data_IF_484725122386
#
_entry.id   IF_484725122386
#
_cell.length_a   1.000
_cell.length_b   1.000
_cell.length_c   1.000
_cell.angle_alpha   90.00
_cell.angle_beta   90.00
_cell.angle_gamma   90.00
#
_symmetry.space_group_name_H-M   'P 1'
#
loop_
_entity.id
_entity.type
_entity.pdbx_description
1 polymer ?
#
# COMPACT_ATOMS: atom_id res chain seq x y z
N UNK A 1 -25.27 3.05 21.44
CA UNK A 1 -25.50 3.68 20.21
C UNK A 1 -24.99 4.65 19.68
N UNK A 2 -24.40 4.52 18.42
CA UNK A 2 -23.96 5.78 17.88
C UNK A 2 -24.79 6.79 17.48
N UNK A 3 -24.64 8.35 17.20
CA UNK A 3 -25.10 8.82 16.40
C UNK A 3 -26.19 8.89 15.22
N UNK A 4 -25.71 7.34 14.03
CA UNK A 4 -26.02 7.16 13.44
C UNK A 4 -27.37 5.81 13.51
N UNK A 5 -27.26 5.43 14.67
CA UNK A 5 -28.45 4.23 15.03
C UNK A 5 -27.45 3.02 15.47
N UNK A 6 -26.17 3.07 15.17
CA UNK A 6 -25.78 2.02 15.08
C UNK A 6 -24.93 1.33 16.41
N UNK A 7 -25.57 -0.25 16.55
CA UNK A 7 -24.84 -0.76 17.94
C UNK A 7 -23.63 -0.93 17.59
N UNK A 8 -22.70 -0.84 18.36
CA UNK A 8 -21.30 -1.59 18.48
C UNK A 8 -20.98 -1.75 19.92
N UNK A 9 -20.33 -3.18 19.83
CA UNK A 9 -19.70 -3.31 21.16
C UNK A 9 -18.21 -2.71 20.92
N UNK A 10 -17.20 -2.05 21.95
CA UNK A 10 -16.40 -1.64 22.27
C UNK A 10 -15.41 -2.13 23.36
N UNK A 11 -14.15 -2.45 23.18
CA UNK A 11 -13.51 -2.81 23.94
C UNK A 11 -12.86 -2.11 25.06
N UNK A 12 -12.02 -2.45 26.16
CA UNK A 12 -11.64 -1.42 27.10
C UNK A 12 -10.23 0.00 25.73
N UNK A 13 -9.85 -0.82 25.10
CA UNK A 13 -8.89 0.13 23.96
C UNK A 13 -9.50 1.29 23.51
N UNK A 14 -10.87 1.81 24.01
CA UNK A 14 -11.56 3.03 23.44
C UNK A 14 -11.54 3.77 24.55
N UNK A 15 -11.03 5.56 24.39
CA UNK A 15 -11.46 6.45 25.07
C UNK A 15 -12.75 6.70 25.25
N UNK A 16 -13.41 6.43 25.93
CA UNK A 16 -15.32 6.67 26.40
C UNK A 16 -15.18 8.45 27.00
N UNK A 17 -16.02 9.04 26.81
CA UNK A 17 -16.80 10.06 27.26
C UNK A 17 -17.79 9.76 27.71
N UNK A 18 -18.00 9.86 29.32
CA UNK A 18 -19.24 9.29 30.06
C UNK A 18 -19.47 10.08 31.06
N UNK A 19 -21.07 9.79 31.21
CA UNK A 19 -21.46 10.15 32.91
C UNK A 19 -21.21 9.05 34.04
N UNK A 20 -21.17 9.28 34.94
CA UNK A 20 -21.56 8.24 36.57
C UNK A 20 -22.51 7.32 36.06
N UNK A 21 -23.40 7.29 35.05
CA UNK A 21 -24.25 6.01 34.90
C UNK A 21 -23.72 5.55 33.61
N UNK A 22 -23.48 6.07 32.47
CA UNK A 22 -23.17 5.63 31.15
C UNK A 22 -22.74 6.35 30.41
N UNK A 23 -21.84 5.78 29.54
CA UNK A 23 -21.06 6.17 28.15
C UNK A 23 -22.13 7.18 27.31
N UNK A 24 -21.43 8.07 26.68
CA UNK A 24 -22.23 8.96 25.88
C UNK A 24 -21.29 9.18 24.72
N UNK A 25 -20.05 9.27 24.62
CA UNK A 25 -19.62 9.06 23.40
C UNK A 25 -18.17 8.68 23.45
N UNK A 26 -18.02 8.08 22.04
CA UNK A 26 -16.46 8.15 22.10
C UNK A 26 -15.52 8.76 21.77
N UNK A 27 -14.58 8.93 22.72
CA UNK A 27 -13.70 10.17 22.43
C UNK A 27 -13.34 10.77 21.41
N UNK A 28 -13.41 12.34 20.79
CA UNK A 28 -12.79 12.40 19.60
C UNK A 28 -13.15 11.78 18.03
N UNK A 29 -14.13 11.07 18.21
CA UNK A 29 -14.58 9.87 16.84
C UNK A 29 -16.20 10.61 17.02
N UNK A 30 -16.89 9.90 17.56
CA UNK A 30 -18.72 9.95 17.65
C UNK A 30 -19.34 10.19 18.62
N UNK A 31 -20.46 10.72 18.58
CA UNK A 31 -21.16 11.20 19.54
C UNK A 31 -22.43 10.02 19.98
N UNK A 32 -23.13 9.32 21.11
CA UNK A 32 -23.91 9.10 21.65
C UNK A 32 -25.44 8.93 20.83
N UNK A 33 -25.94 8.89 20.76
CA UNK A 33 -27.73 9.10 20.30
C UNK A 33 -28.35 9.61 21.45
N UNK A 34 -28.10 8.96 22.39
CA UNK A 34 -28.80 9.45 23.36
C UNK A 34 -28.32 11.25 24.53
N UNK A 35 -27.34 11.35 24.10
CA UNK A 35 -26.36 12.52 24.35
C UNK A 35 -26.43 13.35 23.71
N UNK A 36 -26.92 13.43 22.17
CA UNK A 36 -26.73 14.32 21.01
C UNK A 36 -27.57 15.61 21.54
N UNK A 37 -27.59 17.15 20.62
CA UNK A 37 -28.85 17.64 20.65
C UNK A 37 -30.13 17.52 20.27
N UNK A 38 -31.47 17.35 20.96
CA UNK A 38 -32.72 17.46 20.03
C UNK A 38 -33.31 18.47 19.59
N UNK A 39 -34.76 18.24 19.43
CA UNK A 39 -35.58 19.34 18.93
C UNK A 39 -36.19 20.33 20.10
N UNK A 40 -35.90 19.12 21.27
CA UNK A 40 -36.46 19.95 22.96
C UNK A 40 -35.32 20.40 23.49
N UNK A 41 -34.08 20.45 22.85
CA UNK A 41 -32.71 20.49 24.20
C UNK A 41 -33.08 22.11 24.09
N UNK A 42 -32.96 22.34 25.46
CA UNK A 42 -33.08 23.69 25.85
C UNK A 42 -31.59 24.16 26.59
N UNK A 43 -30.83 23.58 26.81
CA UNK A 43 -29.38 23.51 27.81
C UNK A 43 -28.08 22.84 26.78
N UNK A 44 -27.65 23.00 27.01
CA UNK A 44 -26.13 22.38 26.15
C UNK A 44 -25.07 22.20 26.86
N UNK A 45 -23.84 21.25 27.10
CA UNK A 45 -22.48 21.37 27.51
C UNK A 45 -22.04 21.50 26.32
N UNK A 46 -20.49 22.24 26.35
CA UNK A 46 -19.54 22.35 24.87
C UNK A 46 -18.40 21.28 25.89
N UNK A 47 -17.96 20.70 24.65
CA UNK A 47 -16.81 20.22 24.93
C UNK A 47 -15.69 20.69 24.00
N UNK A 48 -14.39 20.84 24.74
CA UNK A 48 -13.38 21.13 23.64
C UNK A 48 -12.19 20.48 24.13
N UNK A 49 -11.14 19.65 23.56
CA UNK A 49 -10.08 18.38 24.20
C UNK A 49 -9.39 18.58 23.21
N UNK A 50 -8.45 17.83 24.01
CA UNK A 50 -7.27 17.28 22.93
C UNK A 50 -7.11 15.78 23.46
N UNK A 51 -7.05 15.08 22.71
CA UNK A 51 -6.60 13.93 23.06
C UNK A 51 -5.75 13.47 22.18
N UNK A 52 -4.68 12.20 22.94
CA UNK A 52 -3.37 11.96 22.52
C UNK A 52 -3.46 11.20 20.98
N UNK A 53 -2.84 11.67 19.64
CA UNK A 53 -3.31 10.98 18.76
C UNK A 53 -3.35 9.56 18.37
N UNK A 54 -2.56 8.83 19.34
CA UNK A 54 -1.98 7.64 19.36
C UNK A 54 -3.35 6.61 20.18
N UNK A 55 -4.15 7.59 20.62
CA UNK A 55 -5.26 6.55 21.89
C UNK A 55 -5.93 6.78 20.24
N UNK A 56 -6.31 7.91 19.55
CA UNK A 56 -7.55 7.59 18.53
C UNK A 56 -7.07 7.46 17.50
N UNK A 57 -5.95 7.28 17.15
CA UNK A 57 -5.77 6.38 15.56
C UNK A 57 -6.47 5.10 15.24
N UNK A 58 -7.18 4.72 14.62
CA UNK A 58 -7.54 3.08 13.85
C UNK A 58 -8.89 3.08 14.36
N UNK A 59 -9.00 3.70 15.69
CA UNK A 59 -9.77 3.51 16.35
C UNK A 59 -10.93 3.74 15.30
N UNK A 60 -11.62 4.45 14.83
CA UNK A 60 -12.25 5.21 13.99
C UNK A 60 -12.22 3.64 12.37
N UNK A 61 -11.52 3.05 11.72
CA UNK A 61 -11.63 2.11 10.73
C UNK A 61 -12.00 1.13 11.35
N UNK A 62 -11.80 0.44 12.84
CA UNK A 62 -11.63 -0.54 13.57
C UNK A 62 -13.57 -0.77 13.86
N UNK A 63 -14.01 0.49 13.76
CA UNK A 63 -15.87 0.25 13.97
C UNK A 63 -16.47 0.79 12.40
N UNK A 64 -15.56 0.91 11.86
CA UNK A 64 -15.80 1.42 10.09
C UNK A 64 -16.67 2.57 9.79
N UNK A 65 -16.11 3.86 10.59
CA UNK A 65 -17.01 5.14 10.88
C UNK A 65 -15.94 5.62 10.56
N UNK A 66 -15.83 6.63 9.84
CA UNK A 66 -15.29 8.00 9.46
C UNK A 66 -15.81 9.29 9.65
N UNK A 67 -15.17 10.36 10.59
CA UNK A 67 -15.83 11.41 10.84
C UNK A 67 -14.80 12.50 11.33
N UNK A 68 -15.36 13.82 10.52
CA UNK A 68 -13.99 15.05 10.66
C UNK A 68 -13.85 15.38 12.18
N UNK A 69 -14.07 14.33 13.13
CA UNK A 69 -13.46 14.54 14.17
C UNK A 69 -12.03 13.63 14.87
N UNK A 70 -12.72 12.35 14.14
CA UNK A 70 -11.42 11.53 14.26
C UNK A 70 -10.29 11.62 13.28
N UNK A 71 -10.71 12.43 11.80
CA UNK A 71 -9.44 12.33 11.03
C UNK A 71 -8.46 13.32 11.48
N UNK A 72 -9.47 14.37 12.54
CA UNK A 72 -8.45 15.70 12.70
C UNK A 72 -7.38 14.86 14.13
N UNK A 73 -8.02 14.40 15.30
CA UNK A 73 -7.84 14.00 16.49
C UNK A 73 -6.53 12.99 15.91
N UNK A 74 -6.76 11.86 14.77
CA UNK A 74 -5.57 10.59 14.56
C UNK A 74 -4.57 11.46 13.98
N UNK A 75 -4.87 12.56 13.38
CA UNK A 75 -3.33 13.48 12.70
C UNK A 75 -3.25 14.35 13.88
N UNK A 76 -3.62 14.97 15.06
CA UNK A 76 -3.18 15.56 15.82
C UNK A 76 -3.92 17.15 15.38
N UNK A 77 -4.34 17.41 16.44
CA UNK A 77 -4.94 19.13 17.24
C UNK A 77 -3.94 19.62 17.93
N UNK A 78 -3.66 20.61 17.90
CA UNK A 78 -2.82 21.90 18.67
C UNK A 78 -3.15 21.95 20.21
N UNK A 79 -2.61 20.98 21.09
CA UNK A 79 -2.96 21.31 22.79
C UNK A 79 -3.32 22.15 23.20
N UNK A 80 -2.45 23.08 22.81
CA UNK A 80 -3.09 24.61 23.03
C UNK A 80 -4.22 25.12 22.63
N UNK A 81 -5.01 24.71 21.68
CA UNK A 81 -6.32 25.46 21.02
C UNK A 81 -7.23 25.40 21.70
N UNK A 82 -7.94 25.07 22.40
CA UNK A 82 -8.88 24.11 23.08
C UNK A 82 -9.68 25.55 23.75
N UNK A 83 -8.83 26.41 24.67
CA UNK A 83 -9.51 27.75 25.10
C UNK A 83 -10.02 28.76 24.37
N UNK A 84 -9.29 28.49 23.34
CA UNK A 84 -9.76 30.05 22.39
C UNK A 84 -10.87 29.51 21.21
N UNK A 85 -11.19 27.72 20.87
CA UNK A 85 -12.20 26.95 20.27
C UNK A 85 -13.14 27.07 21.60
N UNK A 86 -13.45 27.04 22.73
CA UNK A 86 -14.38 27.08 23.08
C UNK A 86 -15.07 28.74 23.75
N UNK A 87 -14.29 29.67 23.33
CA UNK A 87 -14.28 30.80 23.19
C UNK A 87 -14.89 31.37 22.43
N UNK A 88 -14.63 31.21 21.34
CA UNK A 88 -15.20 31.30 19.80
C UNK A 88 -16.45 30.35 19.74
N UNK A 89 -16.51 29.05 19.61
CA UNK A 89 -17.88 28.79 19.60
C UNK A 89 -19.13 29.00 21.10
N UNK A 90 -18.23 29.30 21.96
CA UNK A 90 -19.74 30.30 23.21
C UNK A 90 -19.68 31.56 22.47
N UNK A 91 -18.92 32.09 21.84
CA UNK A 91 -19.50 33.36 21.48
C UNK A 91 -20.72 33.58 19.94
N UNK A 92 -20.09 32.45 19.35
CA UNK A 92 -21.24 32.05 18.14
C UNK A 92 -22.76 31.77 18.15
N UNK A 93 -22.23 30.87 19.15
CA UNK A 93 -23.79 30.09 19.68
C UNK A 93 -24.57 30.94 20.84
N UNK A 94 -24.09 32.03 21.46
CA UNK A 94 -24.70 33.42 21.96
C UNK A 94 -25.47 34.42 20.82
N UNK A 95 -24.61 34.46 19.55
CA UNK A 95 -24.85 35.42 18.63
C UNK A 95 -25.78 34.57 18.05
N UNK A 96 -26.07 33.36 17.74
CA UNK A 96 -26.90 33.07 17.00
C UNK A 96 -28.27 32.46 17.80
N UNK A 97 -28.31 31.82 18.69
CA UNK A 97 -29.20 30.80 19.21
C UNK A 97 -30.01 31.91 20.09
N UNK A 98 -28.82 32.53 21.30
CA UNK A 98 -28.77 33.72 22.46
C UNK A 98 -28.53 32.60 23.90
N UNK A 99 -29.17 32.77 24.69
CA UNK A 99 -28.52 32.55 25.81
C UNK A 99 -27.18 32.78 26.89
N UNK A 100 -27.09 31.98 28.00
CA UNK A 100 -26.28 32.94 28.81
C UNK A 100 -25.08 31.70 28.99
N UNK A 101 -24.22 31.98 28.88
CA UNK A 101 -23.28 30.72 29.13
C UNK A 101 -22.36 30.87 30.72
N UNK A 102 -22.43 29.39 30.86
CA UNK A 102 -21.56 29.73 32.63
C UNK A 102 -19.89 29.79 32.18
N UNK A 103 -19.08 29.56 33.39
CA UNK A 103 -17.71 29.71 33.46
C UNK A 103 -17.28 28.36 32.72
N UNK A 104 -16.60 28.10 32.29
CA UNK A 104 -15.58 27.20 31.80
C UNK A 104 -14.86 26.60 32.64
N UNK A 105 -15.08 25.24 32.49
CA UNK A 105 -14.61 24.10 33.54
C UNK A 105 -13.27 23.31 32.81
N UNK A 106 -12.25 23.72 33.06
CA UNK A 106 -10.83 22.90 33.04
C UNK A 106 -10.64 21.78 33.66
N UNK A 107 -10.18 20.97 32.94
CA UNK A 107 -9.03 19.70 33.69
C UNK A 107 -8.17 19.52 32.92
N UNK A 108 -7.31 20.14 33.10
CA UNK A 108 -5.67 19.86 32.40
C UNK A 108 -4.82 18.61 33.46
N UNK A 109 -3.73 17.96 32.75
CA UNK A 109 -2.72 17.24 33.31
C UNK A 109 -1.76 17.85 32.36
N UNK A 110 -0.67 18.55 33.08
CA UNK A 110 0.33 19.27 32.16
C UNK A 110 1.48 18.34 32.31
N UNK A 111 1.25 17.15 32.92
CA UNK A 111 1.93 15.99 32.89
C UNK A 111 2.28 15.44 31.25
N UNK A 112 0.82 15.23 30.36
CA UNK A 112 0.33 15.02 29.62
C UNK A 112 0.65 15.71 28.20
N UNK A 113 1.05 16.85 28.25
CA UNK A 113 0.33 17.79 27.35
C UNK A 113 1.91 17.47 26.35
N UNK A 114 1.63 17.26 25.35
CA UNK A 114 3.19 17.00 24.67
C UNK A 114 4.21 18.40 24.48
N UNK A 115 4.76 18.38 24.74
CA UNK A 115 5.90 19.46 24.93
C UNK A 115 6.85 19.03 23.60
N UNK A 116 7.53 20.08 22.58
CA UNK A 116 8.12 20.53 21.64
C UNK A 116 9.52 20.52 22.09
N UNK A 117 10.42 19.05 21.64
CA UNK A 117 12.36 19.18 21.92
C UNK A 117 12.40 20.71 21.41
N UNK A 118 13.61 21.01 21.52
CA UNK A 118 14.86 22.01 20.88
C UNK A 118 15.48 20.72 19.64
N UNK A 119 14.86 21.34 18.62
CA UNK A 119 15.59 20.56 17.26
C UNK A 119 17.10 21.26 16.67
N UNK A 120 18.37 20.68 16.89
CA UNK A 120 19.38 21.31 16.03
C UNK A 120 19.73 20.99 14.59
N UNK A 121 19.90 22.06 14.05
CA UNK A 121 20.25 21.88 12.45
C UNK A 121 21.43 22.18 12.00
N UNK A 122 22.68 21.61 11.83
CA UNK A 122 23.80 22.44 11.45
C UNK A 122 23.58 22.80 10.18
N UNK A 123 24.54 24.09 9.97
CA UNK A 123 24.99 24.29 8.47
C UNK A 123 25.50 23.05 7.09
N UNK A 124 26.61 22.33 8.01
CA UNK A 124 26.97 21.15 7.26
C UNK A 124 25.66 19.95 7.48
N UNK A 125 25.21 19.81 7.86
CA UNK A 125 23.89 18.63 7.66
C UNK A 125 22.83 19.26 7.13
N UNK A 126 22.14 20.78 6.91
CA UNK A 126 21.51 21.32 5.81
C UNK A 126 22.49 20.97 4.57
N UNK A 127 23.44 21.46 4.59
CA UNK A 127 24.14 21.29 3.04
C UNK A 127 24.98 20.24 2.38
N UNK A 128 24.73 18.71 3.14
CA UNK A 128 24.68 17.86 2.62
C UNK A 128 23.89 17.24 2.22
N UNK A 129 22.72 17.46 3.01
CA UNK A 129 20.60 17.00 2.52
C UNK A 129 20.52 17.88 1.09
N UNK A 130 20.64 19.44 1.26
CA UNK A 130 20.23 19.81 0.54
C UNK A 130 21.19 19.49 -1.46
N UNK A 131 22.61 19.75 -0.85
CA UNK A 131 23.61 19.67 -1.74
C UNK A 131 23.40 21.01 -2.89
N UNK A 132 23.04 22.07 -2.47
CA UNK A 132 23.20 23.56 -2.57
C UNK A 132 23.22 24.48 -1.11
N UNK A 133 23.57 25.68 -1.54
CA UNK A 133 23.70 26.97 -0.13
C UNK A 133 22.42 27.45 -0.60
N UNK A 134 21.71 27.47 0.60
CA UNK A 134 20.79 28.82 0.98
C UNK A 134 21.58 29.69 2.45
N UNK A 135 21.33 30.45 2.07
CA UNK A 135 21.87 31.94 2.79
C UNK A 135 21.06 31.89 4.28
N UNK A 136 21.98 31.71 5.02
CA UNK A 136 22.02 32.30 6.39
C UNK A 136 20.62 33.14 6.84
N UNK A 137 20.40 33.80 6.37
CA UNK A 137 19.43 35.20 6.58
C UNK A 137 17.86 34.08 6.67
N UNK A 138 18.20 33.56 4.86
CA UNK A 138 16.67 33.35 3.73
C UNK A 138 16.34 32.01 5.13
N UNK A 139 17.13 31.12 5.53
CA UNK A 139 16.89 29.70 6.51
C UNK A 139 16.08 30.35 7.51
N UNK A 140 16.57 31.54 8.00
CA UNK A 140 16.05 31.78 9.68
C UNK A 140 15.05 32.66 9.53
N UNK A 141 15.02 33.50 8.01
CA UNK A 141 13.43 34.25 7.45
C UNK A 141 12.36 32.98 7.58
N UNK A 142 12.88 32.01 6.89
CA UNK A 142 11.93 31.00 6.54
C UNK A 142 11.15 29.98 7.93
N UNK A 143 11.81 29.67 8.43
CA UNK A 143 11.60 29.11 9.93
C UNK A 143 10.89 30.00 11.18
N UNK A 144 11.18 31.42 11.35
CA UNK A 144 10.41 32.25 11.68
C UNK A 144 8.97 32.83 11.25
N UNK A 145 9.00 32.76 9.77
CA UNK A 145 7.57 33.15 8.91
C UNK A 145 6.88 31.70 9.14
N UNK A 146 7.56 30.28 9.82
CA UNK A 146 6.72 29.44 9.88
C UNK A 146 6.22 29.20 11.34
N UNK A 147 6.44 30.21 11.63
CA UNK A 147 6.33 30.66 13.56
C UNK A 147 7.00 29.44 14.45
N UNK A 148 7.91 29.49 14.25
CA UNK A 148 9.06 28.38 14.71
C UNK A 148 9.87 29.23 15.85
N UNK A 149 10.43 29.16 16.87
CA UNK A 149 11.30 29.87 17.92
C UNK A 149 13.01 29.39 17.19
N UNK A 150 13.69 30.63 16.53
CA UNK A 150 14.88 30.15 16.02
C UNK A 150 15.80 30.79 16.69
N UNK A 151 16.65 30.42 17.12
CA UNK A 151 18.30 31.22 17.76
C UNK A 151 19.44 30.05 17.00
N UNK A 152 19.84 31.27 16.26
CA UNK A 152 21.04 30.80 15.62
C UNK A 152 22.55 31.48 16.57
N UNK A 153 23.65 30.51 16.03
CA UNK A 153 25.10 30.47 16.86
C UNK A 153 26.24 30.76 16.34
N UNK A 154 25.87 31.56 14.41
CA UNK A 154 26.83 31.33 13.52
C UNK A 154 26.78 30.10 12.57
N UNK A 155 26.85 28.70 13.38
CA UNK A 155 27.24 27.76 12.57
C UNK A 155 26.18 26.49 12.72
N UNK A 156 25.11 26.70 13.67
CA UNK A 156 23.81 26.10 14.11
C UNK A 156 22.50 26.80 14.43
N UNK A 157 21.34 26.13 13.97
CA UNK A 157 19.76 26.64 14.20
C UNK A 157 19.76 26.23 15.43
N UNK A 158 18.84 26.40 16.45
CA UNK A 158 18.09 25.27 17.44
C UNK A 158 17.19 26.33 17.65
N UNK A 159 15.82 25.13 17.26
CA UNK A 159 14.88 25.67 16.38
C UNK A 159 13.94 24.94 17.21
N UNK A 160 12.61 25.65 17.97
CA UNK A 160 11.70 24.89 18.57
C UNK A 160 9.97 25.24 17.76
N UNK A 161 9.38 24.30 17.31
CA UNK A 161 8.55 24.25 16.74
C UNK A 161 7.08 24.76 17.08
N UNK A 162 6.27 25.20 16.56
CA UNK A 162 4.82 25.82 17.26
C UNK A 162 4.25 24.23 17.64
N UNK A 163 3.10 24.52 18.51
CA UNK A 163 2.60 23.23 18.98
C UNK A 163 1.54 22.73 18.45
N UNK A 164 0.84 23.47 17.21
CA UNK A 164 0.23 22.64 16.00
C UNK A 164 1.42 21.81 15.13
N UNK A 165 2.34 21.73 14.69
CA UNK A 165 3.23 21.03 14.12
C UNK A 165 3.66 19.99 14.32
N UNK A 166 2.75 19.06 14.04
CA UNK A 166 3.15 17.28 15.04
C UNK A 166 4.26 16.56 13.87
N UNK A 167 4.15 16.79 13.05
CA UNK A 167 5.28 16.21 11.61
C UNK A 167 7.08 16.91 11.80
N UNK A 168 7.31 17.85 12.93
CA UNK A 168 8.38 18.20 13.47
C UNK A 168 9.32 17.62 14.60
N UNK A 169 9.80 17.13 14.30
CA UNK A 169 10.77 16.01 15.39
C UNK A 169 12.03 16.05 15.32
N UNK A 170 12.56 15.97 13.89
CA UNK A 170 13.92 15.92 13.76
C UNK A 170 14.50 16.82 12.95
N UNK A 171 16.25 17.09 12.49
CA UNK A 171 16.18 18.12 11.83
C UNK A 171 16.03 17.82 10.17
N UNK A 172 15.45 16.93 10.02
CA UNK A 172 15.51 16.87 8.25
C UNK A 172 13.96 17.18 7.84
N UNK A 173 13.12 17.34 9.34
CA UNK A 173 12.04 17.60 8.92
C UNK A 173 12.31 19.58 8.61
N UNK A 174 13.21 20.35 9.26
CA UNK A 174 13.34 21.48 9.43
C UNK A 174 14.23 21.76 8.31
N UNK A 175 15.09 20.91 7.04
CA UNK A 175 15.31 20.90 6.07
C UNK A 175 14.48 20.90 4.62
N UNK A 176 13.24 19.95 5.22
CA UNK A 176 12.17 19.68 4.10
C UNK A 176 11.28 20.90 3.86
N UNK A 177 10.52 21.77 5.19
CA UNK A 177 10.36 23.27 5.36
C UNK A 177 11.05 24.29 4.50
N UNK A 178 12.33 24.06 4.74
CA UNK A 178 13.66 25.12 4.25
C UNK A 178 13.02 24.82 2.52
N UNK A 179 13.64 23.55 1.88
CA UNK A 179 13.16 23.05 0.60
C UNK A 179 12.07 23.59 -0.04
N UNK A 180 10.96 23.30 0.61
CA UNK A 180 9.21 23.46 0.70
C UNK A 180 9.38 25.04 0.20
N UNK A 181 10.43 25.75 0.95
CA UNK A 181 9.80 26.87 0.72
C UNK A 181 10.51 27.82 -0.04
N UNK A 182 11.87 27.29 0.03
CA UNK A 182 12.55 27.26 -1.25
C UNK A 182 12.34 27.00 -3.16
N UNK A 183 11.62 25.95 -2.83
CA UNK A 183 10.49 25.59 -3.77
C UNK A 183 11.67 24.34 -4.69
N UNK A 184 10.81 23.12 -4.39
CA UNK A 184 12.05 22.37 -5.26
C UNK A 184 12.40 22.49 -6.82
N UNK A 185 11.61 23.35 -7.32
CA UNK A 185 11.98 23.49 -8.40
C UNK A 185 13.53 24.53 -8.73
N UNK A 186 13.70 24.98 -7.89
CA UNK A 186 14.80 25.69 -7.73
C UNK A 186 15.84 25.13 -7.23
N UNK A 187 15.78 23.85 -7.22
CA UNK A 187 16.80 23.14 -6.82
C UNK A 187 17.78 22.42 -7.58
N UNK A 188 18.93 22.78 -8.05
CA UNK A 188 19.82 21.94 -8.73
C UNK A 188 19.52 20.84 -9.22
N UNK A 189 19.82 20.25 -10.85
CA UNK A 189 19.32 18.81 -10.81
C UNK A 189 21.31 18.65 -11.46
N UNK A 190 21.40 17.74 -10.08
CA UNK A 190 23.35 17.40 -9.97
C UNK A 190 23.24 15.67 -10.02
N UNK A 191 23.99 14.92 -11.11
CA UNK A 191 24.02 14.37 -11.43
C UNK A 191 24.87 13.52 -10.22
N UNK A 192 24.16 12.19 -10.26
CA UNK A 192 24.74 11.29 -8.95
C UNK A 192 26.66 10.77 -8.83
N UNK A 193 27.40 11.26 -8.36
CA UNK A 193 28.74 11.29 -8.60
C UNK A 193 28.79 9.24 -7.65
N UNK A 194 29.21 8.36 -8.89
CA UNK A 194 29.53 7.00 -8.31
C UNK A 194 30.27 6.60 -8.73
N UNK A 195 31.29 5.77 -8.10
CA UNK A 195 32.31 4.80 -8.95
C UNK A 195 31.47 3.59 -9.86
N UNK A 196 31.89 4.10 -11.13
CA UNK A 196 31.55 2.65 -11.68
C UNK A 196 32.10 1.30 -11.88
N UNK A 197 32.03 0.53 -11.01
CA UNK A 197 32.62 -0.54 -11.27
C UNK A 197 31.47 -1.61 -11.82
N UNK A 198 32.42 -2.38 -13.34
CA UNK A 198 31.60 -3.42 -13.81
C UNK A 198 31.70 -4.48 -13.01
N UNK A 199 30.28 -4.80 -12.36
CA UNK A 199 30.18 -6.24 -11.63
C UNK A 199 30.33 -7.28 -12.65
N UNK A 200 31.13 -8.39 -12.57
CA UNK A 200 31.07 -9.47 -13.16
C UNK A 200 29.74 -10.08 -13.60
N UNK A 201 29.40 -10.77 -15.24
CA UNK A 201 28.29 -11.54 -15.57
C UNK A 201 28.55 -12.43 -15.63
N UNK A 202 28.39 -13.86 -15.25
CA UNK A 202 28.82 -15.17 -15.60
C UNK A 202 28.37 -15.58 -16.81
N UNK A 203 28.93 -15.99 -18.29
CA UNK A 203 28.32 -15.80 -19.31
C UNK A 203 27.34 -17.51 -19.60
N UNK A 204 27.67 -18.03 -18.51
CA UNK A 204 26.62 -19.62 -18.57
C UNK A 204 25.19 -19.20 -17.54
N UNK A 205 25.04 -17.65 -17.03
CA UNK A 205 23.83 -17.42 -16.71
C UNK A 205 22.40 -16.96 -17.45
N UNK A 206 21.92 -17.71 -17.97
CA UNK A 206 20.96 -17.01 -18.81
C UNK A 206 19.71 -16.71 -18.16
N UNK A 207 19.44 -16.15 -18.94
CA UNK A 207 18.53 -14.53 -18.31
C UNK A 207 16.52 -15.14 -18.38
N UNK A 208 16.08 -14.54 -17.98
CA UNK A 208 14.31 -14.69 -18.51
C UNK A 208 14.21 -14.05 -19.81
N UNK A 209 14.80 -12.73 -19.96
CA UNK A 209 14.64 -11.99 -21.51
C UNK A 209 15.18 -12.76 -22.25
N UNK A 210 16.42 -13.99 -22.32
CA UNK A 210 16.94 -14.33 -23.39
C UNK A 210 15.61 -15.59 -23.85
N UNK A 211 15.25 -16.28 -22.76
CA UNK A 211 14.02 -16.93 -22.76
C UNK A 211 12.89 -16.55 -23.59
N UNK A 212 12.32 -15.80 -22.91
CA UNK A 212 11.16 -14.59 -24.07
C UNK A 212 11.40 -14.63 -24.88
N UNK A 213 13.00 -13.72 -25.31
CA UNK A 213 13.06 -13.74 -26.76
C UNK A 213 13.19 -15.26 -27.86
N UNK A 214 13.25 -16.28 -27.02
CA UNK A 214 13.50 -17.49 -27.80
C UNK A 214 12.21 -18.10 -28.43
N UNK A 215 11.25 -17.57 -26.94
CA UNK A 215 9.71 -18.16 -26.84
C UNK A 215 9.02 -17.12 -28.27
N UNK A 216 9.19 -15.75 -28.29
CA UNK A 216 8.91 -14.73 -29.11
C UNK A 216 9.34 -15.50 -30.49
N UNK A 217 10.70 -15.75 -30.71
CA UNK A 217 10.69 -16.04 -31.92
C UNK A 217 10.35 -16.91 -32.81
N UNK A 218 10.08 -18.63 -31.80
CA UNK A 218 9.20 -19.29 -31.90
C UNK A 218 7.74 -18.96 -32.35
N UNK A 219 7.23 -17.90 -32.33
CA UNK A 219 5.87 -17.25 -32.48
C UNK A 219 4.52 -17.61 -30.99
N UNK A 220 5.42 -17.63 -30.11
CA UNK A 220 4.89 -17.64 -29.32
C UNK A 220 4.64 -15.87 -28.59
N UNK A 221 3.44 -15.49 -27.63
CA UNK A 221 2.78 -14.26 -27.36
C UNK A 221 2.97 -14.32 -25.52
N UNK A 222 3.58 -13.74 -25.22
CA UNK A 222 3.76 -13.39 -23.64
C UNK A 222 2.18 -12.95 -23.36
N UNK A 223 1.45 -13.38 -22.46
CA UNK A 223 0.92 -13.30 -21.43
C UNK A 223 1.28 -13.22 -20.00
N UNK A 224 0.28 -12.74 -19.53
CA UNK A 224 0.74 -11.52 -18.05
C UNK A 224 -0.66 -12.26 -17.01
N UNK A 225 -0.74 -13.01 -16.33
CA UNK A 225 -2.30 -13.62 -15.52
C UNK A 225 -2.11 -13.42 -14.05
N UNK A 226 -3.17 -12.88 -13.34
CA UNK A 226 -3.50 -12.68 -12.04
C UNK A 226 -2.55 -13.53 -11.28
N UNK A 227 -1.95 -13.15 -10.08
CA UNK A 227 -1.50 -14.16 -9.21
C UNK A 227 -2.21 -14.74 -8.11
N UNK A 228 -3.26 -14.44 -8.19
CA UNK A 228 -4.81 -14.95 -7.31
C UNK A 228 -5.94 -15.69 -8.21
N UNK A 229 -6.46 -16.35 -7.52
CA UNK A 229 -6.96 -17.47 -8.60
C UNK A 229 -7.79 -17.92 -7.98
N UNK A 230 -8.86 -18.37 -8.78
CA UNK A 230 -10.53 -19.36 -7.11
C UNK A 230 -9.43 -20.50 -6.71
N UNK A 231 -9.64 -20.98 -6.13
CA UNK A 231 -9.77 -22.42 -5.16
C UNK A 231 -9.88 -23.88 -6.37
N UNK A 232 -11.62 -23.79 -6.62
CA UNK A 232 -11.86 -24.45 -7.39
C UNK A 232 -10.96 -24.76 -9.17
N UNK A 233 -10.74 -23.32 -9.64
CA UNK A 233 -9.61 -23.62 -10.62
C UNK A 233 -8.85 -24.35 -10.43
N UNK A 234 -7.93 -24.43 -9.31
CA UNK A 234 -6.86 -24.94 -8.30
C UNK A 234 -6.98 -26.40 -8.90
N UNK A 235 -8.53 -27.10 -7.90
CA UNK A 235 -8.77 -28.11 -7.71
C UNK A 235 -8.72 -28.98 -8.90
N UNK A 236 -9.07 -28.54 -9.91
CA UNK A 236 -9.65 -29.15 -11.61
C UNK A 236 -8.51 -29.14 -12.17
N UNK A 237 -7.21 -28.77 -11.60
CA UNK A 237 -5.68 -28.49 -11.99
C UNK A 237 -5.29 -29.99 -11.03
N UNK A 238 -5.67 -30.23 -9.81
CA UNK A 238 -4.94 -31.00 -9.02
C UNK A 238 -3.55 -30.64 -8.24
N UNK A 239 -3.73 -28.96 -8.43
CA UNK A 239 -2.72 -28.27 -7.63
C UNK A 239 -3.51 -27.33 -6.69
N UNK A 240 -4.37 -27.45 -6.13
CA UNK A 240 -4.70 -27.08 -4.62
C UNK A 240 -4.03 -27.28 -3.25
N UNK A 241 -3.02 -28.36 -3.48
CA UNK A 241 -2.50 -28.57 -2.27
C UNK A 241 -1.62 -27.64 -1.74
N UNK A 242 -1.53 -27.54 -0.61
CA UNK A 242 -0.18 -26.24 -0.05
C UNK A 242 -0.66 -24.80 -0.56
N UNK A 243 -1.81 -24.78 -1.18
CA UNK A 243 -2.05 -23.27 -1.58
C UNK A 243 -2.23 -22.22 -0.34
N UNK A 244 -2.12 -20.81 -0.94
CA UNK A 244 -2.21 -20.09 0.42
C UNK A 244 -3.33 -18.88 -0.37
N UNK A 245 -4.39 -18.95 1.40
CA UNK A 245 -5.43 -18.46 0.95
C UNK A 245 -5.79 -16.81 1.46
N UNK A 246 -5.83 -15.75 0.52
CA UNK A 246 -5.76 -14.77 1.21
C UNK A 246 -6.85 -14.33 2.16
N UNK A 247 -6.47 -13.73 3.35
CA UNK A 247 -7.55 -13.13 4.23
C UNK A 247 -8.63 -12.05 4.20
N UNK A 248 -8.74 -11.11 2.94
CA UNK A 248 -9.37 -10.31 2.81
C UNK A 248 -9.49 -10.13 1.43
N UNK A 249 -9.68 -11.44 0.61
CA UNK A 249 -9.57 -11.57 -1.09
C UNK A 249 -10.68 -10.05 -1.39
N UNK A 250 -10.29 -9.76 -2.36
CA UNK A 250 -11.23 -8.70 -3.93
C UNK A 250 -12.51 -9.41 -3.99
N UNK A 251 -12.50 -10.60 -4.37
CA UNK A 251 -13.85 -11.38 -4.22
C UNK A 251 -13.56 -13.42 -4.55
N UNK A 252 -14.46 -14.29 -4.21
CA UNK A 252 -13.90 -15.20 -4.22
C UNK A 252 -13.08 -15.69 -5.59
N UNK A 253 -13.13 -15.49 -6.66
CA UNK A 253 -12.56 -15.81 -7.30
C UNK A 253 -10.96 -15.36 -7.72
N UNK A 254 -10.51 -14.78 -6.92
CA UNK A 254 -9.08 -14.20 -6.18
C UNK A 254 -8.90 -14.64 -5.05
N UNK A 255 -9.46 -15.85 -4.61
CA UNK A 255 -8.96 -15.84 -2.99
C UNK A 255 -7.65 -16.45 -2.54
N UNK A 256 -7.35 -17.40 -3.62
CA UNK A 256 -6.01 -17.96 -3.28
C UNK A 256 -4.90 -17.70 -4.36
N UNK A 257 -3.66 -17.81 -3.50
CA UNK A 257 -2.35 -18.00 -4.43
C UNK A 257 -1.82 -19.00 -5.24
N UNK A 258 -1.54 -18.72 -6.44
CA UNK A 258 -1.45 -19.49 -7.88
C UNK A 258 -0.38 -20.35 -7.05
N UNK A 259 -0.59 -21.66 -7.11
CA UNK A 259 0.63 -22.33 -7.14
C UNK A 259 1.02 -23.32 -8.39
N UNK A 260 0.26 -22.82 -9.77
CA UNK A 260 0.59 -23.11 -10.40
C UNK A 260 0.56 -22.56 -12.07
N UNK A 261 1.01 -22.17 -13.36
CA UNK A 261 0.70 -20.88 -13.91
C UNK A 261 -0.42 -21.07 -14.75
N UNK A 262 -0.38 -22.59 -15.09
CA UNK A 262 -1.26 -23.60 -16.05
C UNK A 262 -3.03 -22.73 -16.27
N UNK A 263 -3.25 -22.60 -14.92
CA UNK A 263 -4.81 -22.25 -14.99
C UNK A 263 -5.05 -20.70 -15.86
N UNK A 264 -3.91 -19.94 -15.06
CA UNK A 264 -4.13 -18.45 -16.00
C UNK A 264 -3.68 -19.06 -17.40
N UNK A 265 -3.24 -19.63 -17.87
CA UNK A 265 -2.64 -19.29 -19.41
C UNK A 265 -3.97 -20.06 -19.85
N UNK A 266 -4.47 -21.38 -19.42
CA UNK A 266 -5.24 -21.87 -20.19
C UNK A 266 -6.87 -21.28 -20.47
N UNK A 267 -6.95 -20.28 -19.31
CA UNK A 267 -8.00 -19.76 -19.13
C UNK A 267 -8.01 -18.12 -20.32
N UNK A 268 -6.80 -17.89 -20.35
CA UNK A 268 -6.90 -16.58 -21.21
C UNK A 268 -6.78 -17.45 -22.52
N UNK A 269 -6.31 -18.68 -22.90
CA UNK A 269 -6.25 -19.27 -24.32
C UNK A 269 -7.45 -19.76 -24.79
N UNK A 270 -8.95 -19.92 -23.76
CA UNK A 270 -10.03 -20.20 -23.75
C UNK A 270 -10.69 -18.89 -24.04
N UNK A 271 -10.46 -18.15 -23.48
CA UNK A 271 -10.89 -16.46 -23.48
C UNK A 271 -10.90 -16.08 -25.10
N UNK A 272 -9.66 -16.15 -25.90
CA UNK A 272 -9.27 -15.84 -27.29
C UNK A 272 -10.26 -16.89 -28.20
N UNK A 273 -10.44 -18.34 -27.68
CA UNK A 273 -11.23 -19.60 -28.74
C UNK A 273 -12.51 -18.75 -28.04
N UNK A 274 -12.90 -18.11 -27.52
CA UNK A 274 -14.48 -17.71 -27.54
C UNK A 274 -14.61 -16.65 -28.19
N UNK A 275 -13.41 -15.84 -28.63
CA UNK A 275 -13.50 -14.74 -29.63
C UNK A 275 -13.16 -14.89 -30.87
N UNK A 276 -13.13 -16.31 -31.85
CA UNK A 276 -13.22 -16.89 -32.61
C UNK A 276 -11.68 -16.82 -33.09
N UNK A 277 -10.85 -16.61 -32.36
CA UNK A 277 -9.41 -17.01 -32.40
C UNK A 277 -8.81 -18.47 -32.00
N UNK A 278 -8.98 -18.96 -33.06
CA UNK A 278 -8.79 -20.42 -33.21
C UNK A 278 -7.27 -21.12 -33.09
N UNK A 279 -6.18 -20.19 -33.55
CA UNK A 279 -4.89 -20.14 -33.11
C UNK A 279 -4.12 -19.50 -32.27
N UNK A 280 -3.76 -20.07 -30.93
CA UNK A 280 -3.24 -19.91 -29.80
C UNK A 280 -2.31 -20.41 -29.20
N UNK A 281 -0.98 -19.52 -29.53
CA UNK A 281 0.02 -19.70 -28.96
C UNK A 281 0.58 -18.63 -28.02
N UNK A 282 0.37 -19.20 -26.60
CA UNK A 282 0.93 -18.02 -25.29
C UNK A 282 1.78 -18.86 -24.50
N UNK A 283 2.82 -17.97 -24.31
CA UNK A 283 3.51 -18.01 -22.59
C UNK A 283 3.80 -17.16 -22.09
N UNK A 284 3.64 -17.50 -20.49
CA UNK A 284 4.06 -16.70 -19.08
C UNK A 284 5.10 -17.10 -18.45
N UNK A 285 6.02 -16.30 -17.58
CA UNK A 285 6.73 -16.75 -16.98
C UNK A 285 6.63 -15.31 -15.56
N UNK A 286 6.54 -16.47 -14.30
CA UNK A 286 5.99 -16.04 -13.01
C UNK A 286 6.11 -16.84 -12.02
N UNK A 287 6.22 -16.09 -10.40
CA UNK A 287 5.88 -16.65 -9.70
C UNK A 287 4.93 -17.47 -9.39
N UNK A 288 5.41 -18.65 -8.51
CA UNK A 288 3.71 -19.46 -8.25
C UNK A 288 4.09 -19.82 -6.33
N UNK A 289 3.01 -19.61 -5.74
CA UNK A 289 3.38 -19.84 -4.19
C UNK A 289 2.47 -21.35 -3.73
N UNK A 290 3.60 -21.52 -2.71
CA UNK A 290 3.38 -22.74 -2.31
C UNK A 290 3.95 -22.69 -0.70
N UNK A 291 2.60 -23.67 0.12
CA UNK A 291 3.34 -24.04 1.38
C UNK A 291 4.17 -25.18 1.45
N UNK A 292 5.11 -24.64 2.44
CA UNK A 292 6.37 -26.18 2.81
C UNK A 292 5.34 -26.71 4.02
N UNK A 293 6.35 -27.67 4.27
CA UNK A 293 5.82 -28.68 5.56
C UNK A 293 5.71 -27.69 6.73
N UNK A 294 6.48 -26.78 6.63
CA UNK A 294 6.61 -25.71 8.41
C UNK A 294 5.45 -24.54 8.18
N UNK A 295 4.66 -24.52 6.78
CA UNK A 295 3.94 -23.24 6.44
C UNK A 295 4.24 -22.17 5.84
N UNK A 296 5.68 -22.01 5.66
CA UNK A 296 6.11 -20.85 5.35
C UNK A 296 5.75 -20.98 3.62
N UNK A 297 5.71 -19.46 3.09
CA UNK A 297 5.59 -19.03 1.94
C UNK A 297 7.04 -19.58 0.72
N UNK A 298 7.32 -20.56 -0.04
CA UNK A 298 7.83 -20.87 -1.14
C UNK A 298 7.55 -20.08 -2.51
N UNK A 299 8.30 -18.97 -2.92
CA UNK A 299 8.27 -18.74 -4.19
C UNK A 299 9.25 -19.34 -5.05
N UNK A 300 8.75 -20.07 -6.46
CA UNK A 300 9.55 -20.70 -7.02
C UNK A 300 9.13 -19.83 -8.70
N UNK A 301 9.96 -19.43 -9.18
CA UNK A 301 9.86 -18.94 -10.53
C UNK A 301 9.54 -19.85 -12.05
N UNK A 302 8.41 -19.88 -12.12
CA UNK A 302 8.28 -20.94 -13.47
C UNK A 302 7.89 -20.40 -14.71
N UNK A 303 7.65 -21.37 -16.15
CA UNK A 303 7.77 -20.94 -17.03
C UNK A 303 6.59 -21.85 -17.67
N UNK A 304 5.53 -21.27 -18.01
CA UNK A 304 4.61 -22.44 -18.94
C UNK A 304 4.13 -21.40 -20.49
N UNK A 305 4.08 -22.33 -21.35
CA UNK A 305 3.68 -22.51 -22.59
C UNK A 305 2.01 -23.43 -23.06
N UNK A 306 1.61 -22.64 -24.26
CA UNK A 306 0.42 -23.25 -24.63
C UNK A 306 0.68 -22.80 -25.87
N UNK A 307 0.17 -23.95 -26.64
CA UNK A 307 -0.04 -24.06 -28.00
C UNK A 307 -1.16 -24.97 -28.38
N UNK A 308 -2.72 -24.01 -29.05
CA UNK A 308 -3.44 -24.65 -29.51
C UNK A 308 -3.96 -24.55 -30.89
N UNK A 309 -4.46 -25.30 -31.65
CA UNK A 309 -5.08 -24.65 -32.88
C UNK A 309 -4.26 -25.37 -34.02
N UNK A 310 -3.90 -25.06 -35.40
CA UNK A 310 -2.83 -25.50 -36.81
C UNK A 310 -1.91 -25.12 -36.52
N UNK A 311 -0.81 -25.96 -36.64
CA UNK A 311 0.77 -25.78 -36.61
C UNK A 311 0.80 -24.79 -37.53
N UNK A 312 0.23 -23.98 -38.58
CA UNK A 312 0.92 -22.88 -39.27
C UNK A 312 -0.37 -22.06 -39.35
N UNK A 313 -0.94 -20.88 -39.13
CA UNK A 313 -1.48 -20.01 -39.92
C UNK A 313 -1.62 -20.20 -41.34
N UNK A 314 -2.81 -19.69 -41.96
CA UNK A 314 -3.65 -19.92 -43.22
C UNK A 314 -2.27 -19.99 -44.02
N UNK A 315 -2.13 -20.08 -45.11
CA UNK A 315 -0.51 -19.99 -45.61
C UNK A 315 -0.62 -21.01 -47.27
N UNK A 316 -0.42 -20.23 -48.44
CA UNK A 316 -0.50 -21.28 -49.41
C UNK A 316 0.22 -22.35 -49.69
N UNK A 317 1.56 -21.93 -48.82
CA UNK A 317 3.05 -22.75 -49.14
C UNK A 317 3.63 -23.87 -48.16
N UNK A 318 2.34 -24.26 -47.09
CA UNK A 318 2.44 -25.05 -46.25
C UNK A 318 1.01 -25.82 -46.20
N UNK A 319 1.29 -27.27 -45.41
CA UNK A 319 -0.08 -27.83 -44.88
C UNK A 319 -1.06 -27.11 -43.79
N UNK A 320 -1.62 -26.42 -43.70
CA UNK A 320 -2.58 -25.61 -43.04
C UNK A 320 -3.44 -26.35 -41.94
N UNK A 321 -4.15 -27.30 -42.66
CA UNK A 321 -4.98 -28.53 -41.72
C UNK A 321 -4.50 -29.10 -40.46
N UNK A 322 -2.93 -29.28 -40.72
CA UNK A 322 -2.58 -30.26 -39.80
C UNK A 322 -2.50 -29.60 -38.60
N UNK A 323 -3.12 -29.94 -37.49
CA UNK A 323 -3.28 -29.29 -36.41
C UNK A 323 -1.52 -29.86 -35.28
N UNK A 324 -1.59 -28.72 -34.60
CA UNK A 324 -0.56 -28.70 -33.22
C UNK A 324 -0.60 -30.41 -32.72
N UNK A 325 0.92 -30.97 -32.62
CA UNK A 325 0.76 -32.23 -31.56
C UNK A 325 1.61 -32.35 -30.63
N UNK A 326 1.81 -33.40 -30.09
CA UNK A 326 2.80 -33.47 -28.92
C UNK A 326 4.54 -33.13 -29.27
N UNK A 327 4.58 -33.55 -30.42
CA UNK A 327 6.42 -33.55 -31.12
C UNK A 327 6.51 -31.91 -31.41
N UNK A 328 5.37 -31.02 -31.68
CA UNK A 328 5.41 -29.61 -31.80
C UNK A 328 6.21 -28.91 -30.78
N UNK A 329 5.68 -29.16 -29.74
CA UNK A 329 5.61 -28.66 -28.24
C UNK A 329 6.89 -28.99 -27.68
N UNK A 330 7.15 -30.63 -28.06
CA UNK A 330 8.61 -31.02 -27.56
C UNK A 330 9.67 -30.14 -28.60
N UNK A 331 9.52 -29.92 -29.50
CA UNK A 331 10.17 -29.54 -30.51
C UNK A 331 10.91 -28.16 -29.97
N UNK A 332 9.92 -27.11 -29.51
CA UNK A 332 9.74 -25.85 -29.09
C UNK A 332 10.51 -25.99 -28.01
N UNK A 333 10.55 -27.06 -26.86
CA UNK A 333 10.76 -27.54 -25.75
C UNK A 333 12.36 -27.39 -25.76
N UNK A 334 12.61 -28.53 -26.65
CA UNK A 334 13.90 -28.88 -26.75
C UNK A 334 15.23 -27.77 -27.20
N UNK A 335 14.23 -27.07 -27.94
CA UNK A 335 14.98 -25.54 -28.77
C UNK A 335 15.29 -25.10 -27.72
N UNK A 336 14.18 -24.59 -26.43
CA UNK A 336 14.47 -23.91 -25.01
C UNK A 336 16.06 -24.65 -24.63
N UNK A 337 15.88 -25.84 -24.22
CA UNK A 337 16.98 -26.42 -23.61
C UNK A 337 17.94 -26.37 -23.80
N UNK A 338 18.00 -27.03 -25.18
CA UNK A 338 19.32 -26.60 -26.09
C UNK A 338 20.36 -25.80 -25.69
N UNK A 339 19.49 -24.64 -25.54
CA UNK A 339 20.43 -23.67 -25.49
C UNK A 339 21.13 -23.41 -23.86
N UNK A 340 20.65 -24.13 -23.06
CA UNK A 340 21.00 -24.61 -21.80
C UNK A 340 21.70 -26.16 -21.88
N UNK A 341 22.98 -25.64 -20.68
CA UNK A 341 23.91 -26.81 -20.92
C UNK A 341 23.81 -27.71 -20.33
N UNK A 342 22.01 -27.57 -19.95
CA UNK A 342 21.46 -29.04 -18.76
C UNK A 342 21.00 -30.43 -19.20
N UNK A 343 21.38 -31.84 -19.35
CA UNK A 343 20.91 -32.42 -19.35
C UNK A 343 19.77 -33.08 -18.94
N UNK A 344 18.83 -33.36 -19.81
CA UNK A 344 17.37 -33.14 -19.98
C UNK A 344 17.15 -34.84 -20.40
N UNK A 345 15.65 -35.70 -20.06
CA UNK A 345 15.09 -36.36 -20.74
C UNK A 345 13.53 -36.60 -20.48
N UNK A 346 13.03 -36.76 -21.25
CA UNK A 346 10.96 -36.98 -21.22
C UNK A 346 10.66 -38.09 -20.99
N UNK A 347 10.21 -38.37 -19.79
CA UNK A 347 9.50 -39.28 -18.98
C UNK A 347 8.21 -39.40 -19.02
N UNK A 348 7.12 -40.29 -19.18
CA UNK A 348 6.04 -40.03 -18.55
C UNK A 348 5.32 -39.90 -17.71
N UNK A 349 4.75 -38.62 -18.15
CA UNK A 349 4.62 -38.25 -16.29
C UNK A 349 2.69 -38.49 -15.92
N UNK A 350 2.80 -38.63 -15.01
CA UNK A 350 1.05 -39.18 -14.41
C UNK A 350 0.12 -38.05 -14.19
N UNK A 351 0.21 -36.63 -14.45
CA UNK A 351 -0.51 -35.61 -14.51
C UNK A 351 -1.73 -35.91 -15.00
N UNK A 352 -3.55 -36.34 -13.93
CA UNK A 352 -4.88 -36.48 -14.30
C UNK A 352 -4.98 -35.35 -15.27
N UNK A 353 -4.67 -34.13 -15.62
CA UNK A 353 -5.19 -33.16 -15.90
C UNK A 353 -4.89 -33.17 -17.80
N UNK A 354 -3.65 -34.43 -18.29
CA UNK A 354 -3.09 -34.47 -18.95
C UNK A 354 -3.46 -35.71 -19.98
N UNK A 355 -3.55 -36.06 -21.12
CA UNK A 355 -3.63 -37.27 -22.23
C UNK A 355 -2.89 -38.72 -21.68
N UNK A 356 -3.66 -39.31 -20.91
CA UNK A 356 -2.94 -40.58 -20.43
C UNK A 356 -1.43 -41.41 -21.56
N UNK A 357 -1.79 -41.14 -22.50
CA UNK A 357 -0.95 -41.64 -23.73
C UNK A 357 0.10 -40.33 -24.29
N UNK A 358 -0.21 -39.39 -24.13
CA UNK A 358 0.22 -37.69 -24.70
C UNK A 358 0.72 -36.91 -23.47
N UNK A 359 1.69 -37.49 -22.80
CA UNK A 359 2.22 -36.91 -21.87
C UNK A 359 4.06 -37.28 -21.26
N UNK A 360 4.44 -36.35 -20.77
CA UNK A 360 6.05 -36.57 -20.40
C UNK A 360 6.46 -35.63 -19.33
#
# INVERSE_FOLDING_TARGET
TLLDGKEITLDDSYLMIADEKRHLAIAGVMGGLDSGVSEDTKDIVLESAYFNPATIMGKSRDIGIHTESALRFERGVDPYLQQQAMQRATELIKQICGGEAGPIQEANSQQYIPQKDKIKLSKTKLHNILGFEVSDDKVTNILQGLSMQVEFDSENWTVIPPSNRFDIEIAEDLVEEIVRMVGYDNMPSVDLITENNILPLPEEKITKNRIRTQLNQLGYQEAITYSFISEKQLKNYGFAENSIPLKNPLTEEFAIMRTSLLPGIMETANYNLRRQNNNVKLFETGNVFLKDEQSNVIENDMLVAVNIGNRCAENWGFDTKSNVDFFDIKADLENILDNTKSEYAFTKSGHNFLHPGRQA
#
